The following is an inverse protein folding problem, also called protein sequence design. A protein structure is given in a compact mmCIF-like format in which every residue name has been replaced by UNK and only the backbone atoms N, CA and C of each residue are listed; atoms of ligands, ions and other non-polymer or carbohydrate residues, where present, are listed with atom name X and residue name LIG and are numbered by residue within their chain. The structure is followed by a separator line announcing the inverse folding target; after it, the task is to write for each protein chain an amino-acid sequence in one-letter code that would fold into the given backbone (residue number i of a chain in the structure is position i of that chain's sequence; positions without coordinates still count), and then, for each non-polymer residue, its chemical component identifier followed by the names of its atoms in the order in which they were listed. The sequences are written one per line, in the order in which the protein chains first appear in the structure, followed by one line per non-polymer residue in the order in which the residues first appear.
data_IF_473280740751
#
_entry.id   IF_473280740751
#
_cell.length_a   1.000
_cell.length_b   1.000
_cell.length_c   1.000
_cell.angle_alpha   90.00
_cell.angle_beta   90.00
_cell.angle_gamma   90.00
#
_symmetry.space_group_name_H-M   'P 1'
#
loop_
_entity.id
_entity.type
_entity.pdbx_description
1 polymer ?
#
# COMPACT_ATOMS: atom_id res chain seq x y z
N UNK A 1 27.42 -6.75 8.39
CA UNK A 1 26.22 -6.86 7.24
C UNK A 1 24.82 -6.48 7.82
N UNK A 2 23.82 -5.62 7.21
CA UNK A 2 22.43 -5.84 8.06
C UNK A 2 21.62 -6.68 7.99
N UNK A 3 22.14 -7.98 6.76
CA UNK A 3 21.29 -8.94 6.61
C UNK A 3 20.14 -8.54 5.98
N UNK A 4 20.24 -8.08 4.60
CA UNK A 4 19.15 -7.60 4.02
C UNK A 4 17.98 -6.62 4.59
N UNK A 5 16.65 -6.21 3.68
CA UNK A 5 15.74 -5.95 4.74
C UNK A 5 15.11 -6.84 5.63
N UNK A 6 13.91 -6.42 6.46
CA UNK A 6 13.55 -7.19 7.13
C UNK A 6 12.58 -8.21 6.33
N UNK A 7 13.03 -9.39 7.26
CA UNK A 7 12.30 -10.74 6.41
C UNK A 7 10.85 -11.16 7.28
N UNK A 8 10.68 -10.51 8.16
CA UNK A 8 9.41 -10.17 9.19
C UNK A 8 8.27 -10.09 8.43
N UNK A 9 8.85 -8.91 7.91
CA UNK A 9 7.38 -7.74 7.80
C UNK A 9 6.42 -7.80 6.51
N UNK A 10 5.49 -8.83 6.86
CA UNK A 10 4.98 -9.48 6.36
C UNK A 10 3.56 -8.96 4.93
N UNK A 11 3.45 -7.69 5.50
CA UNK A 11 3.04 -6.75 5.11
C UNK A 11 3.58 -5.93 3.89
N UNK A 12 4.81 -5.84 3.68
CA UNK A 12 5.80 -4.86 3.67
C UNK A 12 5.56 -3.33 3.76
N UNK A 13 6.57 -2.97 3.45
CA UNK A 13 6.80 -1.48 4.18
C UNK A 13 8.57 -1.35 4.60
N UNK A 14 9.45 -2.67 3.99
CA UNK A 14 10.69 -2.41 4.19
C UNK A 14 11.47 -1.61 3.63
N UNK A 15 10.86 -0.54 2.67
CA UNK A 15 11.66 0.88 2.25
C UNK A 15 11.90 1.76 3.17
N UNK A 16 10.30 2.09 3.65
CA UNK A 16 9.79 2.79 4.62
C UNK A 16 11.17 2.64 6.05
N UNK A 17 10.99 1.36 6.54
CA UNK A 17 11.67 0.94 7.50
C UNK A 17 12.87 1.41 7.42
N UNK A 18 13.81 1.02 6.12
CA UNK A 18 15.09 1.25 6.07
C UNK A 18 15.05 2.87 6.12
N UNK A 19 14.54 3.45 5.30
CA UNK A 19 15.04 4.92 5.49
C UNK A 19 14.75 5.52 6.71
N UNK A 20 13.94 5.26 7.79
CA UNK A 20 13.56 5.81 9.22
C UNK A 20 14.73 4.87 9.71
N UNK A 21 15.24 3.82 9.79
CA UNK A 21 15.97 3.15 10.40
C UNK A 21 17.49 4.06 10.19
N UNK A 22 18.08 4.76 8.78
CA UNK A 22 19.10 5.36 8.86
C UNK A 22 19.03 7.03 9.42
N UNK A 23 17.52 6.95 9.65
CA UNK A 23 17.98 8.20 11.21
C UNK A 23 17.46 8.06 12.50
N UNK A 24 17.59 6.71 12.52
CA UNK A 24 16.72 6.51 14.22
C UNK A 24 15.83 6.57 14.53
N UNK A 25 14.97 6.33 13.53
CA UNK A 25 13.30 6.62 13.24
C UNK A 25 12.25 5.41 13.64
N UNK A 26 13.18 4.47 13.23
CA UNK A 26 12.46 3.00 13.40
C UNK A 26 10.90 3.21 14.08
N UNK A 27 10.84 3.25 15.42
CA UNK A 27 9.82 3.29 15.71
C UNK A 27 8.16 4.21 15.61
N UNK A 28 8.72 5.22 14.27
CA UNK A 28 7.63 5.61 13.87
C UNK A 28 7.02 4.97 12.32
N UNK A 29 7.51 3.65 12.16
CA UNK A 29 7.22 2.95 10.64
C UNK A 29 5.55 1.99 11.14
N UNK A 30 5.50 1.81 12.50
CA UNK A 30 4.40 0.96 13.10
C UNK A 30 4.02 1.40 13.75
N UNK A 31 2.36 0.35 13.87
CA UNK A 31 1.90 0.81 15.08
C UNK A 31 2.49 0.70 16.62
N UNK A 32 2.07 1.88 17.03
CA UNK A 32 2.38 1.40 18.81
C UNK A 32 1.84 0.37 19.51
N UNK A 33 1.10 -0.24 19.06
CA UNK A 33 0.14 -1.27 19.67
C UNK A 33 0.65 -2.71 18.77
N UNK A 34 1.46 -2.77 18.30
CA UNK A 34 2.54 -3.91 17.69
C UNK A 34 2.75 -4.65 18.67
N UNK A 35 2.82 -5.92 18.35
CA UNK A 35 3.44 -6.95 19.37
C UNK A 35 5.17 -6.94 19.39
N UNK A 36 5.26 -7.12 20.78
CA UNK A 36 6.96 -6.59 21.54
C UNK A 36 7.84 -7.48 20.60
N UNK A 37 7.58 -8.32 20.06
CA UNK A 37 8.75 -8.97 19.70
C UNK A 37 8.73 -8.40 17.95
N UNK A 38 7.99 -8.16 17.61
CA UNK A 38 7.95 -7.42 16.51
C UNK A 38 8.97 -5.79 16.24
N UNK A 39 8.11 -5.28 17.77
CA UNK A 39 9.17 -3.83 17.85
C UNK A 39 10.85 -4.52 18.30
N UNK A 40 10.97 -5.31 19.04
CA UNK A 40 12.35 -5.48 19.14
C UNK A 40 13.18 -6.06 18.18
N UNK A 41 12.51 -7.01 17.23
CA UNK A 41 13.32 -7.76 15.92
C UNK A 41 13.57 -6.07 15.44
N UNK A 42 12.67 -5.09 14.91
CA UNK A 42 12.68 -3.56 14.26
C UNK A 42 13.61 -2.87 14.93
N UNK A 43 13.44 -2.76 16.33
CA UNK A 43 14.98 -2.06 17.01
C UNK A 43 15.99 -2.79 16.25
N UNK A 44 15.96 -3.93 16.44
CA UNK A 44 17.73 -4.51 16.57
C UNK A 44 18.41 -4.56 15.38
N UNK A 45 17.50 -4.64 14.03
CA UNK A 45 17.62 -4.61 12.70
C UNK A 45 17.79 -3.22 12.26
N UNK A 46 17.37 -2.23 13.11
CA UNK A 46 17.49 -0.57 12.83
C UNK A 46 18.71 -0.13 13.68
N UNK A 47 19.76 -0.92 14.63
CA UNK A 47 20.40 -0.84 15.18
C UNK A 47 21.73 -1.38 14.69
N UNK A 48 21.49 -2.15 13.97
CA UNK A 48 22.62 -2.88 13.18
C UNK A 48 22.40 -1.06 11.31
N UNK A 49 21.44 -0.92 11.07
CA UNK A 49 21.43 -0.23 9.97
C UNK A 49 22.00 1.12 10.60
N UNK A 50 22.23 1.27 11.89
CA UNK A 50 22.66 2.94 12.54
C UNK A 50 24.25 2.75 12.12
N UNK A 51 24.40 1.93 12.74
CA UNK A 51 25.78 1.11 13.02
C UNK A 51 26.75 1.41 11.89
N UNK A 52 26.35 0.68 10.46
CA UNK A 52 26.52 0.94 9.02
C UNK A 52 26.45 2.18 8.81
N UNK A 53 26.39 3.35 9.09
CA UNK A 53 25.56 4.63 8.68
C UNK A 53 26.58 4.93 9.74
N UNK A 54 27.24 5.00 10.79
CA UNK A 54 27.89 5.65 11.40
C UNK A 54 29.24 5.19 11.34
N UNK A 55 29.53 4.26 10.37
CA UNK A 55 30.75 3.31 10.19
C UNK A 55 31.42 4.33 8.63
N UNK A 56 30.05 5.25 8.25
CA UNK A 56 30.48 5.88 7.00
C UNK A 56 30.03 5.24 5.58
N UNK A 57 29.22 3.84 5.97
CA UNK A 57 28.25 3.25 5.24
C UNK A 57 27.09 4.19 4.28
N UNK A 58 27.21 3.96 2.80
CA UNK A 58 26.33 4.89 2.31
C UNK A 58 25.60 3.91 1.55
N UNK A 59 24.42 4.48 1.45
CA UNK A 59 22.93 3.71 0.60
C UNK A 59 23.70 4.13 -1.17
N UNK A 60 23.62 2.39 -1.62
CA UNK A 60 23.80 2.83 -3.52
C UNK A 60 22.89 2.52 -4.07
N UNK A 61 22.54 3.18 -5.17
CA UNK A 61 22.03 3.14 -6.18
C UNK A 61 22.48 2.11 -7.57
N UNK A 62 21.32 1.59 -8.21
CA UNK A 62 21.58 1.35 -9.59
C UNK A 62 20.97 2.82 -11.12
N UNK A 63 21.94 3.20 -11.66
CA UNK A 63 21.78 3.97 -12.49
C UNK A 63 20.97 3.52 -13.81
N UNK A 64 19.70 3.36 -13.30
CA UNK A 64 18.48 2.83 -14.38
C UNK A 64 17.25 3.59 -14.17
N UNK A 65 16.43 3.73 -15.36
CA UNK A 65 15.30 4.22 -14.92
C UNK A 65 14.44 3.28 -14.88
N UNK A 66 13.36 3.58 -13.62
CA UNK A 66 11.93 2.67 -13.26
C UNK A 66 10.92 3.67 -13.85
N UNK A 67 9.99 3.21 -14.45
CA UNK A 67 9.26 3.94 -15.37
C UNK A 67 7.60 3.42 -15.02
N UNK A 68 7.59 3.90 -14.02
CA UNK A 68 5.77 3.43 -13.90
C UNK A 68 4.65 4.22 -14.67
N UNK A 69 4.35 3.62 -15.54
CA UNK A 69 3.40 4.20 -16.53
C UNK A 69 1.90 4.92 -15.97
N UNK A 70 1.56 3.66 -14.86
CA UNK A 70 0.46 3.98 -14.45
C UNK A 70 1.12 4.26 -13.16
N UNK A 71 -0.05 4.62 -11.76
CA UNK A 71 0.22 4.84 -10.30
C UNK A 71 -1.42 5.50 -10.25
N UNK A 72 -2.00 4.52 -9.55
CA UNK A 72 -2.86 4.66 -8.49
C UNK A 72 -2.64 6.13 -8.15
N UNK A 73 -4.12 6.47 -7.46
CA UNK A 73 -3.92 7.96 -6.70
C UNK A 73 -3.28 7.72 -5.13
N UNK A 74 -2.55 8.09 -4.50
CA UNK A 74 -1.71 8.46 -3.47
C UNK A 74 -2.71 8.38 -2.35
N UNK A 75 -4.01 8.91 -2.56
CA UNK A 75 -4.82 8.29 -1.44
C UNK A 75 -5.64 7.27 -1.54
N UNK A 76 -5.73 6.48 -2.50
CA UNK A 76 -6.16 5.40 -2.32
C UNK A 76 -5.14 4.12 -2.53
N UNK A 77 -3.80 4.49 -2.01
CA UNK A 77 -2.93 3.15 -1.48
C UNK A 77 -2.90 2.68 -0.37
N UNK A 78 -4.09 3.33 0.74
CA UNK A 78 -4.23 2.45 1.77
C UNK A 78 -3.22 2.21 2.77
N UNK A 79 -1.64 2.19 2.43
CA UNK A 79 -0.79 1.73 3.14
C UNK A 79 -0.71 1.65 4.62
N UNK A 80 -1.60 2.50 5.38
CA UNK A 80 -1.78 2.61 6.53
C UNK A 80 -2.74 1.07 6.84
N UNK A 81 -3.76 1.12 6.58
CA UNK A 81 -4.74 -0.13 6.27
C UNK A 81 -3.88 -1.55 6.86
N UNK A 82 -3.10 -1.68 5.97
CA UNK A 82 -2.10 -3.38 6.51
C UNK A 82 -1.64 -3.56 7.29
N UNK A 83 -1.37 -2.80 8.23
CA UNK A 83 -0.81 -2.74 10.17
C UNK A 83 -1.80 -3.06 10.77
N UNK A 84 -3.23 -2.97 10.97
CA UNK A 84 -4.11 -3.17 11.23
C UNK A 84 -4.52 -4.65 11.40
N UNK A 85 -4.16 -5.43 10.36
CA UNK A 85 -3.86 -6.73 10.55
C UNK A 85 -3.18 -7.47 11.31
N UNK A 86 -1.88 -7.08 11.48
CA UNK A 86 -1.10 -7.72 12.66
C UNK A 86 -1.00 -7.00 13.89
N UNK A 87 -1.63 -5.53 14.05
CA UNK A 87 -2.12 -5.31 15.20
C UNK A 87 -2.80 -6.11 16.02
N UNK A 88 -4.19 -5.59 15.06
CA UNK A 88 -5.22 -6.56 15.46
C UNK A 88 -5.39 -8.19 16.15
N UNK A 89 -4.59 -8.89 14.77
CA UNK A 89 -4.43 -10.57 15.82
C UNK A 89 -3.11 -10.41 16.36
N UNK A 90 -2.58 -9.70 16.64
CA UNK A 90 -0.75 -9.80 17.73
C UNK A 90 0.23 -10.64 17.46
N UNK A 91 0.30 -9.93 16.17
CA UNK A 91 1.22 -11.00 15.12
C UNK A 91 2.73 -10.94 16.04
N UNK A 92 3.05 -11.90 15.96
CA UNK A 92 4.28 -12.37 16.37
C UNK A 92 5.30 -12.77 15.80
N UNK A 93 6.61 -12.30 15.08
CA UNK A 93 7.22 -13.18 14.03
C UNK A 93 7.95 -14.17 14.26
N UNK A 94 8.10 -14.52 16.09
CA UNK A 94 8.73 -15.68 16.61
C UNK A 94 8.05 -16.72 16.71
N UNK A 95 6.78 -16.61 16.35
CA UNK A 95 5.56 -17.40 16.72
C UNK A 95 5.12 -17.83 15.60
N UNK A 96 4.63 -16.54 14.55
CA UNK A 96 4.03 -16.65 13.67
C UNK A 96 4.63 -16.77 12.06
N UNK A 97 6.20 -17.01 12.05
CA UNK A 97 6.71 -17.11 11.10
C UNK A 97 7.56 -18.79 11.39
N UNK A 98 7.87 -19.12 10.29
CA UNK A 98 8.99 -20.58 10.69
C UNK A 98 9.33 -20.28 8.94
N UNK A 99 10.91 -20.83 9.30
CA UNK A 99 12.04 -21.23 7.89
C UNK A 99 11.83 -22.24 7.62
N UNK A 100 11.68 -22.76 6.25
CA UNK A 100 12.52 -23.93 6.13
C UNK A 100 14.38 -23.71 5.74
N UNK A 101 14.82 -24.75 6.11
CA UNK A 101 16.51 -24.33 6.44
C UNK A 101 17.20 -24.49 4.91
N UNK A 102 16.38 -25.97 4.09
CA UNK A 102 16.87 -26.24 2.81
C UNK A 102 16.26 -25.26 2.26
N UNK A 103 15.31 -24.53 2.02
CA UNK A 103 14.59 -23.73 0.76
C UNK A 103 14.84 -22.23 0.70
N UNK A 104 15.01 -21.88 2.64
CA UNK A 104 15.18 -20.57 2.55
C UNK A 104 14.29 -19.79 2.83
N UNK A 105 12.82 -20.46 2.17
CA UNK A 105 11.46 -20.33 2.27
C UNK A 105 10.80 -19.80 3.56
N UNK A 106 10.73 -18.76 4.15
CA UNK A 106 9.79 -17.88 4.92
C UNK A 106 8.31 -18.53 5.32
N UNK A 107 7.45 -19.03 6.03
CA UNK A 107 5.89 -19.47 5.58
C UNK A 107 5.91 -19.21 6.95
N UNK A 108 4.02 -18.81 7.10
CA UNK A 108 3.10 -18.71 8.17
C UNK A 108 3.08 -20.03 9.10
N UNK A 109 2.96 -20.08 10.09
CA UNK A 109 3.43 -21.12 11.26
C UNK A 109 2.12 -22.60 10.73
N UNK A 110 0.90 -21.82 10.28
CA UNK A 110 -0.04 -22.95 9.85
C UNK A 110 -0.10 -23.86 8.99
N UNK A 111 1.13 -23.83 7.90
CA UNK A 111 0.82 -24.49 6.61
C UNK A 111 0.82 -25.93 6.82
N UNK A 112 1.22 -26.67 7.68
CA UNK A 112 1.44 -28.01 8.03
C UNK A 112 0.76 -28.83 9.36
N UNK A 113 -0.26 -27.90 9.56
CA UNK A 113 -0.89 -29.44 10.75
C UNK A 113 -2.38 -28.60 11.10
N UNK A 114 -2.91 -29.87 11.03
CA UNK A 114 -4.46 -29.99 11.83
C UNK A 114 -4.55 -29.75 13.22
N UNK A 115 -4.16 -28.70 13.55
CA UNK A 115 -3.71 -28.38 15.06
C UNK A 115 -5.52 -27.25 14.55
N UNK A 116 -6.28 -27.81 15.73
CA UNK A 116 -7.42 -27.73 15.88
C UNK A 116 -7.82 -26.27 16.66
N UNK A 117 -6.66 -25.82 17.11
CA UNK A 117 -6.75 -24.90 18.57
C UNK A 117 -6.96 -23.35 18.13
N UNK A 118 -7.06 -22.52 18.93
CA UNK A 118 -7.44 -21.21 18.60
C UNK A 118 -6.18 -20.32 17.78
N UNK A 119 -5.07 -20.90 18.28
CA UNK A 119 -3.35 -20.40 17.56
C UNK A 119 -3.83 -20.30 16.02
N UNK A 120 -4.31 -21.65 15.45
CA UNK A 120 -4.32 -22.08 14.31
C UNK A 120 -5.34 -20.96 13.38
N UNK A 121 -6.69 -20.93 14.18
CA UNK A 121 -7.98 -19.76 13.79
C UNK A 121 -6.91 -18.47 13.43
N UNK A 122 -6.35 -17.66 14.41
CA UNK A 122 -5.37 -16.66 14.49
C UNK A 122 -4.36 -16.33 13.24
N UNK A 123 -3.52 -17.59 12.89
CA UNK A 123 -2.78 -17.09 11.76
C UNK A 123 -3.74 -17.12 10.83
N UNK A 124 -4.64 -18.26 10.48
CA UNK A 124 -5.49 -18.29 9.12
C UNK A 124 -6.00 -16.94 9.20
N UNK A 125 -6.53 -16.27 9.76
CA UNK A 125 -7.26 -15.00 10.08
C UNK A 125 -6.29 -14.04 9.66
N UNK A 126 -4.95 -13.84 10.17
CA UNK A 126 -4.07 -13.40 9.75
C UNK A 126 -3.46 -13.22 8.05
N UNK A 127 -3.57 -14.40 7.74
CA UNK A 127 -3.11 -15.24 6.18
C UNK A 127 -4.16 -14.50 5.59
N UNK A 128 -5.25 -14.72 5.89
CA UNK A 128 -6.64 -14.47 4.96
C UNK A 128 -6.91 -12.74 4.74
N UNK A 129 -6.62 -12.15 6.02
CA UNK A 129 -6.41 -10.39 6.14
C UNK A 129 -5.49 -9.82 5.20
N UNK A 130 -4.42 -10.46 4.99
CA UNK A 130 -2.86 -10.39 4.08
C UNK A 130 -3.85 -10.46 2.61
N UNK A 131 -4.32 -11.50 2.35
CA UNK A 131 -4.67 -11.84 0.94
C UNK A 131 -6.08 -11.00 0.72
N UNK A 132 -6.65 -10.79 1.86
CA UNK A 132 -7.96 -9.70 1.19
C UNK A 132 -7.26 -8.36 1.08
N UNK A 133 -6.48 -7.79 1.91
CA UNK A 133 -5.78 -6.42 1.66
C UNK A 133 -5.18 -6.49 0.59
N UNK A 134 -4.74 -6.89 -0.10
CA UNK A 134 -3.69 -6.87 -1.09
C UNK A 134 -4.73 -7.04 -2.60
N UNK A 135 -5.93 -8.68 -2.26
CA UNK A 135 -6.59 -8.58 -3.55
C UNK A 135 -7.49 -7.87 -3.90
N UNK A 136 -8.35 -6.86 -2.58
CA UNK A 136 -9.16 -5.56 -2.51
C UNK A 136 -8.42 -4.54 -2.86
N UNK A 137 -6.75 -4.02 -2.98
CA UNK A 137 -6.41 -3.13 -3.22
C UNK A 137 -5.62 -3.08 -4.84
N UNK A 138 -5.91 -3.22 -5.67
CA UNK A 138 -5.62 -2.78 -7.25
C UNK A 138 -4.79 -2.14 -7.12
N UNK A 139 -3.71 -1.44 -7.16
CA UNK A 139 -3.55 -0.29 -7.32
C UNK A 139 -3.41 0.51 -9.19
N UNK A 140 -3.96 -0.37 -9.98
CA UNK A 140 -4.29 -0.51 -11.34
C UNK A 140 -5.61 -0.56 -11.62
N UNK A 141 -6.55 -1.18 -10.67
CA UNK A 141 -7.64 -1.17 -11.81
C UNK A 141 -8.92 -0.45 -10.40
N UNK A 142 -8.65 0.76 -10.86
CA UNK A 142 -10.47 1.22 -10.46
C UNK A 142 -11.89 0.51 -11.56
N UNK A 143 -11.68 -0.10 -12.26
CA UNK A 143 -12.49 -0.91 -12.93
C UNK A 143 -13.54 -2.03 -11.98
N UNK A 144 -12.61 -2.91 -11.06
CA UNK A 144 -13.42 -3.43 -10.04
C UNK A 144 -14.51 -2.90 -9.17
N UNK A 145 -13.62 -2.25 -8.75
CA UNK A 145 -14.74 -1.43 -8.10
C UNK A 145 -16.03 -0.77 -8.52
N UNK A 146 -15.76 -0.07 -9.51
CA UNK A 146 -16.80 0.33 -10.62
C UNK A 146 -18.08 -1.18 -11.19
N UNK A 147 -17.16 -2.14 -11.32
CA UNK A 147 -18.07 -3.05 -11.60
C UNK A 147 -18.55 -4.04 -10.37
N UNK A 148 -18.26 -3.32 -9.67
CA UNK A 148 -18.16 -4.22 -7.72
C UNK A 148 -19.75 -3.35 -7.12
N UNK A 149 -19.22 -1.96 -7.42
CA UNK A 149 -20.73 -1.08 -7.08
C UNK A 149 -22.02 -1.08 -8.26
N UNK A 150 -21.54 -1.08 -9.84
CA UNK A 150 -22.68 -1.88 -10.30
C UNK A 150 -24.04 -2.72 -10.14
N UNK A 151 -22.62 -3.99 -10.44
CA UNK A 151 -23.34 -5.34 -9.78
C UNK A 151 -24.04 -5.13 -8.41
N UNK A 152 -23.78 -4.34 -7.26
CA UNK A 152 -24.62 -4.47 -6.36
C UNK A 152 -25.77 -3.18 -6.37
N UNK A 153 -25.55 -2.14 -7.36
CA UNK A 153 -26.73 -1.18 -7.74
C UNK A 153 -27.84 -1.62 -8.69
N UNK A 154 -27.59 -3.09 -9.37
CA UNK A 154 -28.53 -3.72 -10.22
C UNK A 154 -28.70 -4.83 -10.07
N UNK A 155 -29.05 -4.68 -8.50
CA UNK A 155 -30.13 -5.55 -8.08
C UNK A 155 -31.21 -5.01 -7.36
N UNK A 156 -31.20 -4.04 -7.36
CA UNK A 156 -32.59 -2.78 -7.04
C UNK A 156 -33.15 -2.22 -8.48
N UNK A 157 -34.16 -2.43 -9.05
CA UNK A 157 -34.42 -1.92 -10.63
C UNK A 157 -35.28 -2.78 -11.42
N UNK A 158 -36.28 -3.12 -11.13
CA UNK A 158 -37.15 -3.98 -11.68
C UNK A 158 -38.17 -2.51 -11.79
N UNK A 159 -38.16 -1.97 -12.71
CA UNK A 159 -39.14 -0.67 -13.21
C UNK A 159 -38.64 -0.76 -14.96
N UNK A 160 -39.75 -0.67 -15.39
CA UNK A 160 -40.16 0.09 -17.33
C UNK A 160 -38.96 0.45 -17.45
N UNK A 161 -38.25 0.58 -18.55
CA UNK A 161 -37.72 1.06 -19.40
C UNK A 161 -38.45 1.49 -20.41
N UNK A 162 -39.43 2.77 -20.58
CA UNK A 162 -39.46 3.74 -21.24
C UNK A 162 -38.44 3.66 -22.74
N UNK A 163 -39.16 4.19 -23.78
CA UNK A 163 -37.81 4.35 -24.64
C UNK A 163 -37.89 5.77 -25.21
N UNK A 164 -36.70 6.67 -25.18
CA UNK A 164 -36.69 8.20 -25.60
C UNK A 164 -36.75 8.39 -26.69
N UNK A 165 -38.34 8.63 -27.44
CA UNK A 165 -38.62 9.20 -28.68
C UNK A 165 -36.99 10.49 -28.80
N UNK A 166 -36.45 10.13 -30.47
CA UNK A 166 -36.06 11.05 -31.04
C UNK A 166 -36.67 12.47 -31.07
N UNK A 167 -35.95 13.82 -30.81
CA UNK A 167 -36.59 14.80 -31.20
C UNK A 167 -35.06 15.05 -33.20
N UNK A 168 -35.70 15.31 -33.50
CA UNK A 168 -35.39 16.29 -35.30
C UNK A 168 -34.63 17.06 -34.94
N UNK A 169 -33.41 17.08 -35.69
CA UNK A 169 -32.59 17.89 -36.65
C UNK A 169 -33.41 19.40 -36.61
N UNK A 170 -32.73 20.45 -36.25
CA UNK A 170 -32.24 21.70 -37.13
C UNK A 170 -31.21 22.56 -36.63
N UNK A 171 -30.31 23.08 -37.59
CA UNK A 171 -29.40 24.10 -37.88
C UNK A 171 -29.56 24.57 -38.75
N UNK A 172 -29.02 26.06 -39.49
CA UNK A 172 -27.69 26.94 -38.58
C UNK A 172 -29.08 28.54 -38.68
N UNK A 173 -28.56 29.40 -37.81
CA UNK A 173 -27.99 30.91 -37.77
C UNK A 173 -27.16 31.49 -36.33
N UNK A 174 -26.32 32.05 -36.11
CA UNK A 174 -25.87 32.93 -35.25
C UNK A 174 -24.39 33.20 -35.73
N UNK A 175 -24.12 33.72 -36.51
CA UNK A 175 -22.69 34.71 -37.09
C UNK A 175 -22.81 35.47 -35.90
N UNK A 176 -22.19 35.88 -34.52
CA UNK A 176 -21.30 37.00 -35.26
C UNK A 176 -20.15 37.38 -33.62
N UNK A 177 -18.89 37.91 -33.92
CA UNK A 177 -17.90 38.41 -33.28
C UNK A 177 -17.35 38.06 -31.79
N UNK A 178 -16.09 37.97 -31.78
CA UNK A 178 -14.70 37.79 -31.18
C UNK A 178 -14.69 39.22 -30.68
N UNK A 179 -13.90 39.81 -29.66
CA UNK A 179 -12.82 40.53 -30.16
C UNK A 179 -11.64 40.27 -28.80
N UNK A 180 -10.62 39.75 -29.35
CA UNK A 180 -9.41 40.15 -28.69
C UNK A 180 -8.69 39.69 -26.96
N UNK A 181 -7.96 38.67 -27.04
CA UNK A 181 -6.48 39.20 -26.25
C UNK A 181 -6.64 39.73 -24.93
N UNK A 182 -6.71 39.38 -24.10
CA UNK A 182 -5.63 39.91 -22.69
C UNK A 182 -4.67 39.36 -22.45
N UNK A 183 -3.00 39.40 -22.22
CA UNK A 183 -1.85 38.84 -21.72
C UNK A 183 -1.66 39.54 -20.70
N UNK A 184 -1.48 39.06 -19.65
CA UNK A 184 -0.16 39.50 -18.36
C UNK A 184 -0.54 38.14 -17.38
N UNK A 185 0.26 38.40 -15.99
CA UNK A 185 1.67 37.88 -16.65
C UNK A 185 2.25 36.86 -15.22
N UNK A 186 3.03 35.83 -15.45
CA UNK A 186 3.46 35.00 -14.52
C UNK A 186 3.88 35.61 -13.15
N UNK A 187 3.25 35.12 -12.07
CA UNK A 187 4.06 35.81 -11.13
C UNK A 187 4.88 33.98 -10.39
N UNK A 188 5.98 33.90 -10.29
CA UNK A 188 7.40 33.12 -9.55
C UNK A 188 6.80 32.95 -8.04
N UNK A 189 6.36 32.15 -7.64
CA UNK A 189 6.57 31.32 -5.79
C UNK A 189 7.64 30.70 -5.66
N UNK A 190 8.64 31.30 -5.67
CA UNK A 190 10.10 30.72 -4.85
C UNK A 190 10.25 31.64 -2.96
N UNK A 191 10.61 30.75 -2.12
CA UNK A 191 10.53 31.30 -0.58
C UNK A 191 9.60 30.47 -0.41
N UNK A 192 9.79 29.77 1.39
CA UNK A 192 11.01 29.35 2.02
C UNK A 192 10.56 28.49 3.03
N UNK A 193 11.51 27.39 3.27
CA UNK A 193 11.28 27.00 4.94
C UNK A 193 12.65 26.76 5.11
N UNK A 194 13.48 27.51 6.14
CA UNK A 194 14.69 27.30 6.41
C UNK A 194 14.21 25.78 7.31
#
# INVERSE_FOLDING_TARGET
AIGGLMDFCIVGSDDLHFAFALLGRIRETYPSNINRDYAMLAKSWSDRVGAIAGYGGNVGYVDVNVYHRRSGSRNSRSYFGRWLILSHYGFSPAKDLARDEQSGVIYLTNKRRFDLDLGARRIEAIQRGVVNYFLSHDEDNQRIMMMRQMARMGRYGHGAVATPRRPRSASPNAMMRMPRQFVAPRRAYLQGFY
#
